data_IF_395885415369
#
_entry.id   IF_395885415369
#
_cell.length_a   1.000
_cell.length_b   1.000
_cell.length_c   1.000
_cell.angle_alpha   90.00
_cell.angle_beta   90.00
_cell.angle_gamma   90.00
#
_symmetry.space_group_name_H-M   'P 1'
#
loop_
_entity.id
_entity.type
_entity.pdbx_description
1 polymer ?
#
# COMPACT_ATOMS: atom_id res chain seq x y z
N UNK A 1 -17.37 83.37 -3.78
CA UNK A 1 -16.90 82.17 -3.80
C UNK A 1 -17.06 81.05 -4.01
N UNK A 2 -16.60 80.39 -5.34
CA UNK A 2 -16.67 79.26 -5.48
C UNK A 2 -16.32 77.95 -4.98
N UNK A 3 -17.11 77.07 -4.66
CA UNK A 3 -17.13 75.63 -4.30
C UNK A 3 -16.63 74.87 -5.20
N UNK A 4 -15.13 74.10 -5.60
CA UNK A 4 -14.72 73.26 -6.15
C UNK A 4 -15.53 72.11 -5.47
N UNK A 5 -16.47 71.16 -6.19
CA UNK A 5 -17.09 69.55 -5.79
C UNK A 5 -15.53 69.06 -6.47
N UNK A 6 -15.02 68.13 -5.65
CA UNK A 6 -14.12 66.75 -6.50
C UNK A 6 -14.59 65.58 -6.61
N UNK A 7 -14.86 65.12 -7.28
CA UNK A 7 -15.12 63.83 -7.58
C UNK A 7 -14.42 62.65 -7.18
N UNK A 8 -14.43 61.75 -6.06
CA UNK A 8 -13.69 60.11 -6.42
C UNK A 8 -14.63 59.83 -7.24
N UNK A 9 -13.40 58.96 -8.14
CA UNK A 9 -13.91 57.58 -9.01
C UNK A 9 -13.60 56.85 -7.80
N UNK A 10 -14.32 55.94 -7.64
CA UNK A 10 -14.01 54.51 -7.05
C UNK A 10 -13.42 53.58 -8.20
N UNK A 11 -12.18 53.22 -8.31
CA UNK A 11 -11.99 51.93 -9.08
C UNK A 11 -12.74 50.39 -8.85
N UNK A 12 -13.41 50.26 -9.12
CA UNK A 12 -13.53 48.96 -8.31
C UNK A 12 -12.58 47.45 -9.42
N UNK A 13 -12.08 47.05 -8.80
CA UNK A 13 -10.84 45.96 -8.87
C UNK A 13 -11.83 44.71 -9.13
N UNK A 14 -12.14 44.26 -9.84
CA UNK A 14 -12.97 43.13 -10.00
C UNK A 14 -12.07 41.85 -9.92
N UNK A 15 -11.90 41.09 -9.09
CA UNK A 15 -11.20 39.85 -9.25
C UNK A 15 -11.88 38.98 -9.87
N UNK A 16 -11.65 38.68 -10.91
CA UNK A 16 -11.67 37.74 -11.66
C UNK A 16 -11.02 36.19 -11.87
N UNK A 17 -12.09 35.70 -10.84
CA UNK A 17 -12.24 34.11 -10.21
C UNK A 17 -12.54 33.11 -11.51
N UNK A 18 -11.17 33.10 -11.77
CA UNK A 18 -10.97 31.97 -13.47
C UNK A 18 -11.65 30.48 -12.23
N UNK A 19 -12.93 30.50 -12.40
CA UNK A 19 -13.47 28.53 -12.08
C UNK A 19 -12.49 28.02 -12.87
N UNK A 20 -11.54 27.01 -12.90
CA UNK A 20 -10.55 26.04 -13.72
C UNK A 20 -11.99 25.21 -13.48
N UNK A 21 -12.22 24.63 -15.03
CA UNK A 21 -13.20 23.50 -15.06
C UNK A 21 -12.45 22.40 -14.71
N UNK A 22 -13.00 21.23 -14.17
CA UNK A 22 -12.74 20.14 -14.35
C UNK A 22 -12.13 19.46 -15.59
N UNK A 23 -11.17 18.95 -16.04
CA UNK A 23 -11.29 18.63 -17.33
C UNK A 23 -11.39 17.16 -17.56
N UNK A 24 -12.27 16.54 -18.27
CA UNK A 24 -12.52 15.19 -18.42
C UNK A 24 -11.51 14.70 -20.05
N UNK A 25 -10.98 13.47 -20.01
CA UNK A 25 -10.22 13.30 -20.81
C UNK A 25 -10.60 11.52 -21.29
N UNK A 26 -10.99 11.34 -22.52
CA UNK A 26 -10.77 10.34 -22.35
C UNK A 26 -9.99 9.45 -23.16
N UNK A 27 -9.47 8.32 -23.04
CA UNK A 27 -8.51 7.35 -23.52
C UNK A 27 -8.84 6.27 -24.54
N UNK A 28 -8.47 6.25 -26.09
CA UNK A 28 -9.02 5.46 -26.60
C UNK A 28 -7.78 4.25 -26.71
N UNK A 29 -8.53 2.93 -26.65
CA UNK A 29 -7.49 1.69 -26.64
C UNK A 29 -7.01 1.49 -27.72
N UNK A 30 -5.66 2.47 -27.85
CA UNK A 30 -4.63 2.50 -29.07
C UNK A 30 -3.37 2.06 -28.88
N UNK A 31 -2.81 1.77 -29.36
CA UNK A 31 -0.93 1.74 -28.94
C UNK A 31 -0.52 3.15 -28.66
N UNK A 32 -0.97 3.25 -29.60
CA UNK A 32 -0.34 5.19 -29.37
C UNK A 32 -0.63 5.69 -27.64
N UNK A 33 -1.44 5.63 -27.05
CA UNK A 33 -1.58 5.80 -26.07
C UNK A 33 -1.41 5.17 -24.59
N UNK A 34 -0.51 4.52 -24.55
CA UNK A 34 0.24 3.97 -23.44
C UNK A 34 1.16 3.30 -23.86
N UNK A 35 2.35 3.34 -23.06
CA UNK A 35 3.70 3.57 -22.56
C UNK A 35 3.80 1.81 -21.60
N UNK A 36 4.14 0.67 -22.21
CA UNK A 36 4.93 -0.69 -21.27
C UNK A 36 5.70 0.09 -20.34
N UNK A 37 5.37 -0.11 -19.08
CA UNK A 37 6.61 -0.07 -18.27
C UNK A 37 7.52 -1.32 -18.22
N UNK A 38 9.01 -0.99 -17.83
CA UNK A 38 10.04 -1.58 -17.79
C UNK A 38 9.43 -2.92 -16.59
N UNK A 39 9.24 -3.92 -17.38
CA UNK A 39 8.57 -4.67 -16.25
C UNK A 39 9.51 -6.08 -15.19
N UNK A 40 9.33 -5.21 -14.37
CA UNK A 40 9.67 -6.00 -12.77
C UNK A 40 8.50 -7.01 -12.67
N UNK A 41 7.77 -6.83 -13.49
CA UNK A 41 6.52 -7.67 -12.45
C UNK A 41 5.57 -8.21 -13.80
N UNK A 42 6.01 -9.07 -14.61
CA UNK A 42 5.35 -9.82 -15.59
C UNK A 42 6.12 -9.97 -17.22
N UNK A 43 6.31 -10.76 -17.58
CA UNK A 43 6.52 -11.02 -19.11
C UNK A 43 6.70 -9.83 -19.93
N UNK A 44 7.84 -9.03 -20.74
CA UNK A 44 7.43 -8.26 -21.58
C UNK A 44 6.26 -8.13 -22.40
N UNK A 45 5.24 -7.21 -22.55
CA UNK A 45 4.38 -6.63 -23.63
C UNK A 45 4.20 -7.81 -23.93
N UNK A 46 4.48 -9.40 -24.02
CA UNK A 46 4.41 -10.15 -24.89
C UNK A 46 2.72 -10.81 -25.13
N UNK A 47 1.68 -10.37 -25.99
CA UNK A 47 0.25 -10.71 -25.85
C UNK A 47 -0.34 -9.73 -25.52
N UNK A 48 0.04 -8.34 -25.19
CA UNK A 48 -0.96 -6.98 -25.63
C UNK A 48 -1.67 -7.15 -26.43
N UNK A 49 -2.94 -7.26 -26.53
CA UNK A 49 -3.83 -7.27 -27.95
C UNK A 49 -4.98 -5.62 -27.41
N UNK A 50 -5.18 -5.28 -29.13
CA UNK A 50 -6.13 -4.26 -29.15
C UNK A 50 -7.10 -4.83 -29.93
N UNK A 51 -8.39 -4.83 -29.65
CA UNK A 51 -9.52 -5.33 -30.64
C UNK A 51 -10.79 -4.95 -30.10
N UNK A 52 -11.35 -6.24 -30.48
CA UNK A 52 -12.95 -6.30 -29.64
C UNK A 52 -13.46 -7.10 -29.16
N UNK A 53 -14.07 -7.17 -27.89
CA UNK A 53 -14.43 -8.08 -26.62
C UNK A 53 -15.58 -7.57 -26.15
N UNK A 54 -16.17 -8.39 -26.36
CA UNK A 54 -17.74 -8.43 -25.66
C UNK A 54 -18.45 -6.90 -25.99
N UNK A 55 -18.47 -6.78 -27.68
CA UNK A 55 -18.72 -5.70 -28.18
C UNK A 55 -18.43 -4.67 -27.89
N UNK A 56 -17.15 -4.08 -27.52
CA UNK A 56 -16.40 -2.96 -26.95
C UNK A 56 -14.95 -3.07 -27.60
N UNK A 57 -14.45 -1.75 -27.85
CA UNK A 57 -13.48 -1.53 -28.46
C UNK A 57 -12.18 -1.86 -27.20
N UNK A 58 -11.51 -2.60 -27.35
CA UNK A 58 -10.83 -3.12 -25.94
C UNK A 58 -9.08 -3.39 -26.27
N UNK A 59 -8.54 -3.01 -24.87
CA UNK A 59 -7.35 -3.59 -24.97
C UNK A 59 -7.39 -5.18 -23.74
N UNK A 60 -6.69 -6.06 -23.94
CA UNK A 60 -6.07 -6.88 -23.36
C UNK A 60 -4.97 -7.40 -23.00
N UNK A 61 -4.77 -7.32 -21.44
CA UNK A 61 -3.73 -6.66 -20.64
C UNK A 61 -3.32 -8.07 -20.09
N UNK A 62 -2.45 -9.21 -20.59
CA UNK A 62 -2.19 -10.51 -19.92
C UNK A 62 -1.46 -10.73 -18.47
N UNK A 63 -0.44 -9.50 -18.19
CA UNK A 63 -0.08 -9.16 -16.80
C UNK A 63 0.98 -8.10 -17.16
N UNK A 64 1.08 -7.31 -16.02
CA UNK A 64 2.08 -5.88 -16.00
C UNK A 64 1.33 -4.85 -16.06
N UNK A 65 1.83 -3.59 -16.05
CA UNK A 65 1.59 -2.34 -16.41
C UNK A 65 1.77 -2.02 -17.21
N UNK A 66 0.53 -1.24 -17.74
CA UNK A 66 0.00 -0.13 -19.23
C UNK A 66 -0.39 0.85 -18.71
N UNK A 67 0.54 2.24 -18.77
CA UNK A 67 0.60 3.40 -18.36
C UNK A 67 0.18 4.82 -19.34
N UNK A 68 -0.86 5.15 -19.05
CA UNK A 68 -1.43 6.01 -19.98
C UNK A 68 -0.27 7.12 -20.55
N UNK A 69 -0.03 7.48 -21.39
CA UNK A 69 0.38 8.39 -22.02
C UNK A 69 -0.21 9.77 -21.77
N UNK A 70 0.75 10.70 -20.67
CA UNK A 70 0.68 12.28 -20.62
C UNK A 70 -0.41 12.13 -19.63
N UNK A 71 -0.85 11.57 -18.78
CA UNK A 71 -1.43 11.52 -17.97
C UNK A 71 -0.70 11.67 -16.44
N UNK A 72 -1.46 13.12 -16.32
CA UNK A 72 -1.27 13.75 -14.82
C UNK A 72 -2.46 13.41 -13.89
N UNK A 73 -2.28 12.72 -12.48
CA UNK A 73 -3.34 12.55 -11.70
C UNK A 73 -3.27 13.04 -10.76
N UNK A 74 -3.82 13.81 -9.92
CA UNK A 74 -3.46 13.94 -8.04
C UNK A 74 -4.84 13.67 -7.59
N UNK A 75 -5.68 14.57 -7.82
CA UNK A 75 -7.15 14.64 -7.21
C UNK A 75 -8.25 14.87 -8.84
N UNK A 76 -9.03 13.50 -8.61
CA UNK A 76 -10.19 13.25 -9.62
C UNK A 76 -10.71 11.96 -10.04
N UNK A 77 -11.49 11.92 -10.74
CA UNK A 77 -12.25 10.62 -11.19
C UNK A 77 -11.54 9.54 -11.97
N UNK A 78 -11.82 8.52 -12.01
CA UNK A 78 -11.08 7.54 -13.19
C UNK A 78 -11.99 6.57 -13.19
N UNK A 79 -12.65 6.18 -14.22
CA UNK A 79 -13.80 5.49 -15.12
C UNK A 79 -12.72 4.29 -16.19
N UNK A 80 -13.52 3.36 -15.71
CA UNK A 80 -13.16 2.44 -16.98
C UNK A 80 -14.05 0.97 -16.70
N UNK A 81 -14.22 0.67 -17.83
CA UNK A 81 -14.91 -0.88 -17.79
C UNK A 81 -13.84 -2.06 -18.43
N UNK A 82 -13.57 -2.92 -17.17
CA UNK A 82 -13.28 -4.00 -16.75
C UNK A 82 -13.77 -5.68 -17.40
N UNK A 83 -12.62 -6.58 -17.28
CA UNK A 83 -13.63 -7.70 -17.73
C UNK A 83 -12.42 -8.71 -17.28
N UNK A 84 -12.60 -9.86 -17.15
CA UNK A 84 -12.06 -11.16 -16.92
C UNK A 84 -12.43 -12.14 -17.38
N UNK A 85 -11.38 -13.14 -18.28
CA UNK A 85 -11.94 -14.13 -18.90
C UNK A 85 -11.72 -15.40 -17.32
N UNK A 86 -11.80 -16.74 -17.86
CA UNK A 86 -12.05 -17.53 -16.98
C UNK A 86 -10.83 -17.51 -16.71
N UNK A 87 -10.72 -18.02 -14.86
CA UNK A 87 -8.90 -17.87 -15.00
C UNK A 87 -8.22 -17.04 -14.31
N UNK A 88 -8.65 -15.83 -15.01
CA UNK A 88 -8.18 -14.88 -14.67
C UNK A 88 -8.07 -14.05 -13.27
N UNK A 89 -6.60 -14.20 -12.83
CA UNK A 89 -6.53 -13.71 -11.21
C UNK A 89 -6.95 -11.92 -10.56
N UNK A 90 -6.08 -11.41 -11.66
CA UNK A 90 -5.79 -9.94 -10.98
C UNK A 90 -6.01 -9.47 -12.21
N UNK A 91 -7.38 -7.93 -11.86
CA UNK A 91 -7.09 -6.74 -12.73
C UNK A 91 -7.56 -5.48 -12.18
N UNK A 92 -6.65 -4.33 -12.38
CA UNK A 92 -6.91 -3.24 -12.10
C UNK A 92 -6.31 -2.23 -12.47
N UNK A 93 -6.74 -0.76 -12.07
CA UNK A 93 -6.42 0.20 -12.16
C UNK A 93 -5.24 0.65 -11.00
N UNK A 94 -4.16 1.65 -11.66
CA UNK A 94 -3.23 2.05 -10.75
C UNK A 94 -3.43 4.02 -11.39
N UNK A 95 -3.08 4.67 -9.98
CA UNK A 95 -3.41 5.97 -10.67
C UNK A 95 -2.33 6.60 -9.40
N UNK A 96 -2.09 7.80 -9.67
CA UNK A 96 -0.74 8.60 -8.66
C UNK A 96 0.63 7.38 -9.32
N UNK A 97 0.75 7.16 -9.74
CA UNK A 97 1.93 6.35 -11.06
C UNK A 97 2.95 7.32 -10.81
N UNK A 98 3.97 7.36 -9.90
CA UNK A 98 4.97 7.81 -9.91
C UNK A 98 6.23 7.25 -10.45
N UNK A 99 6.11 5.46 -10.41
CA UNK A 99 7.12 4.88 -11.00
C UNK A 99 6.36 3.52 -11.30
N UNK A 100 6.72 2.14 -11.67
CA UNK A 100 6.58 0.71 -11.13
C UNK A 100 6.65 0.29 -9.87
N UNK A 101 8.03 1.01 -8.92
CA UNK A 101 7.91 0.87 -7.90
C UNK A 101 6.94 1.92 -6.51
N UNK A 102 6.32 2.91 -6.83
CA UNK A 102 5.37 3.91 -6.55
C UNK A 102 4.07 4.37 -7.23
N UNK A 103 3.67 3.62 -6.48
CA UNK A 103 1.73 4.05 -7.24
C UNK A 103 0.64 3.36 -6.19
N UNK A 104 -0.33 4.00 -6.29
CA UNK A 104 -1.61 3.55 -5.68
C UNK A 104 -2.46 2.17 -6.55
N UNK A 105 -2.49 1.62 -6.31
CA UNK A 105 -3.69 0.57 -6.91
C UNK A 105 -4.95 0.07 -6.20
N UNK A 106 -5.59 -0.34 -7.19
CA UNK A 106 -6.98 -0.44 -6.88
C UNK A 106 -6.94 -2.13 -7.70
N UNK A 107 -7.38 -3.23 -6.94
CA UNK A 107 -7.83 -4.63 -7.99
C UNK A 107 -9.09 -5.13 -7.54
N UNK A 108 -9.72 -5.99 -8.37
CA UNK A 108 -10.40 -6.86 -8.61
C UNK A 108 -9.79 -8.24 -8.77
N UNK A 109 -10.16 -9.31 -7.38
CA UNK A 109 -10.12 -10.72 -7.90
C UNK A 109 -11.56 -11.66 -8.38
N UNK A 110 -11.28 -11.80 -9.76
CA UNK A 110 -12.96 -12.32 -10.47
C UNK A 110 -13.08 -14.12 -9.66
N UNK A 111 -11.81 -14.99 -9.02
CA UNK A 111 -11.54 -15.68 -8.61
C UNK A 111 -12.59 -16.01 -6.77
N UNK A 112 -12.41 -14.36 -6.40
CA UNK A 112 -12.04 -14.63 -5.47
C UNK A 112 -14.20 -13.90 -5.26
N UNK A 113 -14.86 -13.38 -6.16
CA UNK A 113 -16.54 -13.31 -6.02
C UNK A 113 -16.97 -13.29 -5.02
N UNK A 114 -17.74 -12.28 -4.81
CA UNK A 114 -18.91 -12.30 -3.86
C UNK A 114 -18.12 -12.62 -2.32
N UNK A 115 -16.83 -12.59 -1.79
CA UNK A 115 -15.93 -12.53 -0.76
C UNK A 115 -15.59 -11.29 -0.29
N UNK A 116 -15.11 -11.18 0.87
CA UNK A 116 -14.12 -10.05 1.35
C UNK A 116 -12.74 -10.15 0.41
N UNK A 117 -12.49 -10.93 -0.50
CA UNK A 117 -10.72 -10.56 -0.57
C UNK A 117 -11.22 -10.26 -2.57
N UNK A 118 -12.43 -10.01 -2.71
CA UNK A 118 -13.00 -9.55 -4.41
C UNK A 118 -12.43 -8.30 -4.47
N UNK A 119 -12.00 -7.59 -4.18
CA UNK A 119 -11.29 -5.90 -4.27
C UNK A 119 -10.92 -5.95 -3.11
N UNK A 120 -9.44 -4.93 -2.96
CA UNK A 120 -8.16 -4.55 -2.72
C UNK A 120 -7.58 -3.22 -3.20
N UNK A 121 -7.76 -2.02 -2.45
CA UNK A 121 -6.45 -1.86 -2.25
C UNK A 121 -5.35 -1.70 -1.95
N UNK A 122 -4.40 -1.60 -2.81
CA UNK A 122 -2.71 -1.90 -2.31
C UNK A 122 -1.85 -1.23 -2.88
N UNK A 123 -0.94 -0.25 -1.83
CA UNK A 123 -0.60 0.43 -2.72
C UNK A 123 1.08 0.27 -3.47
N UNK A 124 1.81 0.17 -4.00
CA UNK A 124 3.35 0.06 -4.09
C UNK A 124 4.13 0.81 -3.57
N UNK A 125 5.21 0.68 -2.65
CA UNK A 125 5.82 1.21 -1.79
C UNK A 125 7.35 0.65 -1.93
N UNK A 126 8.51 1.66 -2.82
CA UNK A 126 9.58 1.12 -2.81
C UNK A 126 9.87 -0.37 -3.26
N UNK A 127 8.76 -0.50 -4.34
CA UNK A 127 9.13 -2.07 -5.22
C UNK A 127 7.88 -2.47 -4.54
N UNK A 128 7.44 -2.65 -3.83
CA UNK A 128 6.46 -3.99 -3.16
C UNK A 128 5.03 -3.45 -3.11
N UNK A 129 4.50 -4.64 -3.36
CA UNK A 129 2.71 -4.31 -3.34
C UNK A 129 2.43 -5.12 -1.60
N UNK A 130 1.95 -3.81 -0.51
CA UNK A 130 1.76 -3.91 0.52
C UNK A 130 0.13 -5.04 0.85
N UNK A 131 -0.19 -5.67 -0.16
CA UNK A 131 -1.41 -6.46 0.70
C UNK A 131 -1.47 -7.08 1.48
N UNK A 132 -0.75 -7.66 2.16
CA UNK A 132 -0.55 -8.59 3.33
C UNK A 132 -1.48 -7.20 4.78
N UNK A 133 -0.29 -6.22 4.53
CA UNK A 133 -0.99 -5.30 5.48
C UNK A 133 -2.20 -4.37 6.10
N UNK A 134 -2.73 -4.43 4.71
CA UNK A 134 -3.82 -3.91 4.12
C UNK A 134 -5.40 -4.65 4.22
N UNK A 135 -5.66 -4.80 5.59
CA UNK A 135 -7.19 -6.09 5.65
C UNK A 135 -8.25 -5.38 6.57
N UNK A 136 -8.42 -4.42 6.53
CA UNK A 136 -9.39 -3.83 7.34
C UNK A 136 -10.35 -3.69 6.26
N UNK A 137 -11.59 -3.39 6.38
CA UNK A 137 -12.96 -2.93 5.33
C UNK A 137 -12.81 -1.45 4.52
N UNK A 138 -11.43 -0.85 5.05
CA UNK A 138 -11.11 0.61 4.30
C UNK A 138 -9.92 0.25 3.24
N UNK A 139 -9.73 -0.78 3.59
CA UNK A 139 -8.60 -1.41 2.31
C UNK A 139 -9.59 -2.91 1.15
N UNK A 140 -10.61 -3.51 2.16
CA UNK A 140 -10.51 -4.57 1.25
C UNK A 140 -12.28 -4.38 1.23
N UNK A 141 -12.72 -5.11 -0.01
CA UNK A 141 -14.36 -5.02 -0.06
C UNK A 141 -14.93 -6.20 -0.73
N UNK A 142 -16.24 -6.95 -0.01
CA UNK A 142 -16.93 -7.42 -0.80
C UNK A 142 -17.49 -7.10 -2.00
N UNK A 143 -17.71 -7.56 -3.18
CA UNK A 143 -17.86 -7.66 -4.18
C UNK A 143 -18.29 -8.85 -5.56
N UNK A 144 -19.16 -7.94 -6.19
CA UNK A 144 -20.04 -9.37 -7.30
C UNK A 144 -18.56 -9.02 -8.78
N UNK A 145 -17.69 -9.54 -8.85
CA UNK A 145 -16.94 -9.74 -10.31
C UNK A 145 -17.28 -11.07 -11.18
N UNK A 146 -18.03 -11.10 -11.90
CA UNK A 146 -18.35 -11.53 -12.64
C UNK A 146 -17.60 -11.98 -13.85
N UNK A 147 -17.34 -13.36 -14.42
CA UNK A 147 -16.30 -13.74 -15.05
C UNK A 147 -17.26 -13.12 -17.04
N UNK A 148 -15.83 -13.27 -17.43
CA UNK A 148 -16.63 -12.96 -18.93
C UNK A 148 -18.12 -11.71 -19.42
N UNK A 149 -17.68 -10.90 -18.29
CA UNK A 149 -18.70 -9.28 -18.23
C UNK A 149 -18.23 -8.42 -17.98
N UNK A 150 -18.39 -7.38 -18.38
CA UNK A 150 -17.81 -5.93 -18.15
C UNK A 150 -18.77 -5.82 -17.38
N UNK A 151 -17.28 -4.72 -16.46
CA UNK A 151 -17.60 -4.17 -14.82
C UNK A 151 -17.28 -2.66 -15.29
N UNK A 152 -18.11 -2.11 -14.62
CA UNK A 152 -18.10 -0.69 -14.78
C UNK A 152 -17.04 0.13 -13.21
N UNK A 153 -16.00 0.71 -12.91
CA UNK A 153 -15.26 0.64 -12.26
C UNK A 153 -14.99 2.64 -11.91
N UNK A 154 -15.54 3.23 -11.27
CA UNK A 154 -15.46 4.85 -11.20
C UNK A 154 -14.44 4.68 -9.60
N UNK A 155 -13.42 5.10 -9.86
CA UNK A 155 -12.54 5.43 -8.73
C UNK A 155 -12.51 6.90 -8.52
N UNK A 156 -12.75 7.82 -7.71
CA UNK A 156 -13.06 9.15 -7.13
C UNK A 156 -11.92 9.73 -5.97
N UNK A 157 -11.02 10.04 -6.03
CA UNK A 157 -9.92 10.21 -5.55
C UNK A 157 -10.20 12.01 -5.41
N UNK A 158 -9.63 12.01 -3.78
CA UNK A 158 -9.71 13.51 -3.26
C UNK A 158 -8.99 13.55 -1.98
N UNK A 159 -7.55 14.33 -2.01
CA UNK A 159 -6.63 14.04 -0.90
C UNK A 159 -6.41 12.52 -0.72
N UNK A 160 -6.42 12.09 0.05
CA UNK A 160 -5.89 10.96 1.11
C UNK A 160 -7.06 9.53 1.28
N UNK A 161 -8.31 10.26 0.71
CA UNK A 161 -9.54 9.34 0.43
C UNK A 161 -9.70 8.89 -0.75
N UNK A 162 -10.18 7.73 -1.17
CA UNK A 162 -10.79 7.46 -2.45
C UNK A 162 -11.60 6.30 -2.08
N UNK A 163 -12.87 6.94 -2.95
CA UNK A 163 -14.36 5.71 -2.74
C UNK A 163 -14.45 4.99 -4.09
N UNK A 164 -15.03 4.02 -4.21
CA UNK A 164 -14.98 2.98 -5.53
C UNK A 164 -16.38 2.40 -6.02
N UNK A 165 -16.95 3.14 -6.72
CA UNK A 165 -18.01 2.41 -7.06
C UNK A 165 -17.99 1.22 -8.36
N UNK A 166 -19.23 0.27 -8.15
CA UNK A 166 -18.85 -0.82 -9.35
C UNK A 166 -20.47 -0.76 -10.17
N UNK A 167 -20.06 -0.56 -11.47
CA UNK A 167 -21.76 -0.54 -12.43
C UNK A 167 -22.20 0.69 -11.91
N UNK A 168 -23.52 0.90 -11.88
CA UNK A 168 -24.50 2.02 -11.65
C UNK A 168 -24.30 2.44 -10.75
N UNK A 169 -24.23 1.70 -9.42
CA UNK A 169 -23.98 1.85 -7.93
C UNK A 169 -23.87 3.42 -7.69
N UNK A 170 -24.77 4.10 -6.68
CA UNK A 170 -24.86 5.29 -6.22
C UNK A 170 -23.73 5.26 -4.86
N UNK A 171 -23.71 4.15 -4.11
CA UNK A 171 -22.93 4.06 -2.56
C UNK A 171 -21.25 3.35 -3.17
N UNK A 172 -20.63 3.59 -2.62
CA UNK A 172 -19.48 3.28 -2.76
C UNK A 172 -18.95 1.92 -2.45
N UNK A 173 -18.67 1.04 -2.98
CA UNK A 173 -18.31 -0.37 -2.30
C UNK A 173 -16.92 -0.31 -1.64
N UNK A 174 -15.77 0.42 -1.61
CA UNK A 174 -15.08 0.71 -0.82
C UNK A 174 -15.25 2.14 -0.41
N UNK A 175 -14.53 2.37 0.75
CA UNK A 175 -14.12 3.89 0.75
C UNK A 175 -12.44 3.67 1.42
N UNK A 176 -11.56 4.16 1.11
CA UNK A 176 -10.32 4.06 1.19
C UNK A 176 -10.08 5.51 2.25
N UNK A 177 -9.80 5.36 3.49
CA UNK A 177 -9.86 6.66 4.06
C UNK A 177 -8.40 7.08 4.48
N UNK A 178 -7.39 6.35 4.04
CA UNK A 178 -5.67 6.72 4.38
C UNK A 178 -5.11 6.08 2.57
N UNK A 179 -5.03 6.91 2.10
CA UNK A 179 -3.86 6.58 0.48
C UNK A 179 -2.59 6.61 0.72
N UNK A 180 -1.62 5.62 1.21
CA UNK A 180 -0.59 5.30 1.89
C UNK A 180 0.65 6.23 1.16
N UNK A 181 0.41 6.38 0.28
CA UNK A 181 1.47 7.59 -0.75
C UNK A 181 0.85 8.71 -0.55
N UNK A 182 0.17 9.07 0.33
CA UNK A 182 -0.43 10.65 0.77
C UNK A 182 -0.67 11.28 -0.22
N UNK A 183 -0.94 12.30 -0.36
CA UNK A 183 -1.30 13.55 -1.58
C UNK A 183 0.31 13.76 -2.87
N UNK A 184 0.48 12.42 -3.72
CA UNK A 184 1.44 12.46 -4.19
C UNK A 184 0.06 12.60 -5.96
N UNK A 185 1.11 13.33 -6.88
CA UNK A 185 0.51 13.36 -8.18
C UNK A 185 1.81 12.44 -8.78
N UNK A 186 0.76 11.61 -10.02
CA UNK A 186 1.57 10.77 -11.29
C UNK A 186 0.57 10.17 -12.08
N UNK A 187 0.95 9.20 -12.86
CA UNK A 187 0.46 8.86 -14.02
C UNK A 187 -0.69 8.49 -13.26
N UNK A 188 -1.80 7.35 -14.58
CA UNK A 188 -2.35 6.41 -14.53
C UNK A 188 -2.33 5.44 -15.16
N UNK A 189 -2.69 4.02 -14.79
CA UNK A 189 -2.02 2.78 -15.20
C UNK A 189 -3.41 1.54 -15.12
N UNK A 190 -3.20 1.00 -15.98
CA UNK A 190 -3.91 -0.82 -16.35
C UNK A 190 -3.08 -1.59 -15.52
N UNK A 191 -3.60 -2.28 -14.53
CA UNK A 191 -2.71 -3.01 -14.59
C UNK A 191 -3.77 -4.88 -14.10
N UNK A 192 -2.38 -5.79 -14.80
CA UNK A 192 -2.89 -7.35 -14.32
C UNK A 192 -1.68 -7.90 -14.18
N UNK A 193 -2.61 -9.54 -13.40
CA UNK A 193 -1.53 -10.45 -13.21
C UNK A 193 -2.58 -11.64 -13.73
N UNK A 194 -1.23 -12.28 -14.01
CA UNK A 194 -2.19 -14.44 -13.86
C UNK A 194 -3.29 -14.82 -14.58
N UNK A 195 -3.12 -14.35 -16.17
CA UNK A 195 -4.49 -14.74 -17.11
C UNK A 195 -4.96 -13.63 -17.46
N UNK A 196 -4.85 -11.90 -16.97
CA UNK A 196 -4.89 -11.48 -18.02
C UNK A 196 -6.40 -9.72 -17.37
N UNK A 197 -6.54 -9.39 -18.31
CA UNK A 197 -7.63 -8.66 -17.99
C UNK A 197 -8.26 -7.68 -19.19
N UNK A 198 -9.26 -7.66 -19.67
CA UNK A 198 -9.68 -6.75 -20.98
C UNK A 198 -10.20 -5.09 -20.07
N UNK A 199 -9.97 -4.13 -20.77
CA UNK A 199 -9.88 -2.85 -20.63
C UNK A 199 -10.71 -2.37 -21.57
N UNK A 200 -11.42 -1.11 -21.34
CA UNK A 200 -12.56 -0.69 -22.51
C UNK A 200 -12.87 0.69 -21.30
N UNK A 201 -13.48 1.69 -22.24
CA UNK A 201 -13.97 3.09 -21.81
C UNK A 201 -13.06 4.20 -20.79
N UNK A 202 -11.84 3.76 -21.23
CA UNK A 202 -11.06 4.59 -20.13
C UNK A 202 -10.99 5.79 -19.98
N UNK A 203 -11.31 7.02 -18.97
CA UNK A 203 -11.23 8.14 -18.91
C UNK A 203 -11.25 8.55 -17.49
N UNK A 204 -10.76 9.97 -17.33
CA UNK A 204 -9.96 10.30 -16.22
C UNK A 204 -10.72 12.32 -16.44
N UNK A 205 -11.17 11.99 -15.28
CA UNK A 205 -11.61 13.71 -14.82
C UNK A 205 -10.40 14.11 -13.67
N UNK A 206 -9.79 15.05 -14.15
CA UNK A 206 -8.62 16.31 -13.37
C UNK A 206 -9.45 17.31 -12.59
N UNK A 207 -9.36 16.89 -11.40
CA UNK A 207 -9.93 18.02 -10.47
C UNK A 207 -9.25 19.17 -10.23
N UNK A 208 -9.51 20.35 -10.01
CA UNK A 208 -9.42 21.72 -9.84
C UNK A 208 -7.77 21.54 -8.69
N UNK A 209 -6.45 22.27 -8.95
CA UNK A 209 -5.53 21.77 -7.82
C UNK A 209 -6.09 22.49 -6.77
N UNK A 210 -5.50 21.83 -5.82
CA UNK A 210 -5.73 22.73 -4.28
C UNK A 210 -4.46 22.75 -3.73
N UNK A 211 -4.10 23.30 -2.53
CA UNK A 211 -3.48 23.45 -1.51
C UNK A 211 -2.79 21.77 -1.08
N UNK A 212 -1.58 21.36 -1.35
CA UNK A 212 -0.94 20.49 -0.95
C UNK A 212 -1.22 20.28 1.01
N UNK A 213 -1.75 18.80 0.92
CA UNK A 213 -2.84 18.32 2.44
C UNK A 213 -0.96 18.48 3.94
N UNK A 214 -1.06 18.79 4.84
CA UNK A 214 0.06 19.05 5.64
C UNK A 214 0.33 17.31 5.71
N UNK A 215 1.50 17.16 6.48
CA UNK A 215 1.81 15.20 6.75
C UNK A 215 1.27 14.99 7.79
N UNK A 216 0.89 13.50 8.01
CA UNK A 216 0.01 12.66 9.01
C UNK A 216 0.73 13.13 10.32
N UNK A 217 0.20 13.38 11.46
CA UNK A 217 1.06 13.78 13.30
C UNK A 217 1.40 12.29 13.09
N UNK A 218 2.56 11.49 13.73
CA UNK A 218 2.66 10.31 14.26
C UNK A 218 1.83 9.68 15.15
N UNK A 219 1.29 8.55 14.39
CA UNK A 219 0.06 7.91 14.75
C UNK A 219 0.63 7.66 16.17
N UNK A 220 -0.35 7.52 17.15
CA UNK A 220 -0.30 7.01 18.81
C UNK A 220 -1.45 6.33 19.31
N UNK A 221 -1.36 5.74 19.62
CA UNK A 221 -2.50 4.89 20.94
C UNK A 221 -1.85 4.00 22.22
N UNK A 222 -2.78 4.03 23.00
CA UNK A 222 -1.92 3.39 23.97
C UNK A 222 -1.36 2.40 24.45
N UNK A 223 -0.13 2.46 24.80
CA UNK A 223 0.56 0.89 24.89
C UNK A 223 1.80 1.01 23.33
N UNK A 224 1.19 1.33 22.64
CA UNK A 224 1.53 1.25 20.80
C UNK A 224 3.45 2.07 21.23
N UNK A 225 4.20 1.30 21.18
CA UNK A 225 5.80 1.57 20.63
C UNK A 225 5.87 2.46 19.75
N UNK A 226 5.74 3.55 19.46
CA UNK A 226 5.51 4.26 17.89
C UNK A 226 7.29 4.68 17.38
N UNK A 227 8.25 5.26 18.55
CA UNK A 227 9.58 5.41 18.38
C UNK A 227 10.34 4.55 18.34
N UNK A 228 10.95 4.59 16.70
CA UNK A 228 12.25 3.24 16.84
C UNK A 228 13.39 4.00 16.26
N UNK A 229 14.08 3.09 15.94
CA UNK A 229 15.41 3.37 15.10
C UNK A 229 15.33 2.16 14.40
N UNK A 230 15.82 2.79 13.02
CA UNK A 230 15.49 1.86 11.79
C UNK A 230 17.09 1.79 11.66
N UNK A 231 17.84 0.41 11.18
CA UNK A 231 19.39 0.04 10.37
C UNK A 231 18.75 -0.04 9.08
N UNK A 232 20.09 0.23 8.04
CA UNK A 232 20.56 -0.22 7.15
C UNK A 232 19.24 -1.76 6.59
N UNK A 233 18.65 -1.99 5.15
CA UNK A 233 18.66 -3.26 4.81
C UNK A 233 19.92 -4.16 4.71
N UNK A 234 19.90 -5.43 5.40
CA UNK A 234 21.18 -6.11 4.52
C UNK A 234 20.24 -7.50 3.97
N UNK A 235 21.26 -8.18 3.46
CA UNK A 235 20.67 -9.47 2.85
C UNK A 235 20.51 -10.68 3.81
N UNK A 236 19.70 -11.69 4.34
CA UNK A 236 18.90 -12.16 5.05
C UNK A 236 20.05 -12.91 5.39
N UNK A 237 20.74 -13.72 3.74
CA UNK A 237 21.65 -14.47 3.96
C UNK A 237 23.25 -13.95 4.41
N UNK A 238 23.53 -13.03 4.67
CA UNK A 238 24.65 -12.05 5.31
C UNK A 238 24.59 -11.76 6.79
N UNK A 239 23.39 -12.23 7.31
CA UNK A 239 23.05 -11.69 8.60
C UNK A 239 22.48 -12.93 9.08
N UNK A 240 23.22 -13.15 10.75
CA UNK A 240 22.41 -14.03 11.55
C UNK A 240 21.58 -13.43 12.17
N UNK A 241 20.69 -13.49 12.11
CA UNK A 241 19.45 -12.53 12.55
C UNK A 241 19.02 -12.60 14.03
N UNK A 242 19.00 -14.43 14.07
CA UNK A 242 19.13 -15.52 15.09
C UNK A 242 19.94 -14.97 16.30
N UNK A 243 20.65 -14.33 16.23
CA UNK A 243 22.14 -13.61 16.98
C UNK A 243 22.04 -12.18 17.40
N UNK A 244 21.49 -11.70 18.73
CA UNK A 244 21.96 -10.17 18.88
C UNK A 244 23.11 -9.21 17.90
N UNK A 245 22.72 -8.43 17.43
CA UNK A 245 23.95 -7.80 16.80
C UNK A 245 24.83 -7.27 16.94
N UNK A 246 26.33 -7.55 16.83
CA UNK A 246 27.08 -6.63 17.81
C UNK A 246 27.68 -5.47 17.03
N UNK A 247 27.43 -4.87 15.86
CA UNK A 247 27.51 -3.47 15.32
C UNK A 247 26.23 -3.32 14.08
N UNK A 248 25.76 -2.66 14.42
CA UNK A 248 25.25 -1.67 13.14
C UNK A 248 25.28 -0.46 13.26
N UNK A 249 25.91 0.07 11.41
CA UNK A 249 26.22 0.87 11.33
C UNK A 249 25.65 1.99 11.42
N UNK A 250 24.23 2.14 11.26
CA UNK A 250 23.70 3.47 11.51
C UNK A 250 22.10 3.10 11.45
N UNK A 251 21.38 3.88 12.18
CA UNK A 251 20.33 4.01 12.95
C UNK A 251 19.97 5.16 12.09
N UNK A 252 18.44 5.16 11.53
CA UNK A 252 17.46 6.25 11.28
C UNK A 252 16.14 5.99 11.95
N UNK A 253 15.98 7.79 12.55
CA UNK A 253 15.04 7.36 13.26
C UNK A 253 13.67 7.20 12.66
N UNK A 254 12.35 6.73 13.07
CA UNK A 254 11.36 6.21 12.22
C UNK A 254 10.01 6.27 13.62
N UNK A 255 8.99 6.45 12.30
CA UNK A 255 7.77 6.51 13.33
C UNK A 255 6.26 5.13 12.89
N UNK A 256 5.86 4.87 14.32
CA UNK A 256 4.52 4.31 13.94
C UNK A 256 3.96 5.24 12.77
N UNK A 257 2.97 4.60 11.82
CA UNK A 257 1.97 5.05 11.21
C UNK A 257 0.66 4.49 11.36
N UNK A 258 -0.66 4.91 10.82
CA UNK A 258 -1.73 4.18 11.30
C UNK A 258 -1.39 3.28 10.39
N UNK A 259 -2.23 2.05 11.25
CA UNK A 259 -3.02 1.53 12.55
C UNK A 259 -2.15 1.58 13.36
N UNK A 260 -0.71 1.89 13.24
CA UNK A 260 0.23 1.62 14.82
C UNK A 260 1.31 0.43 14.05
N UNK A 261 1.62 0.27 12.71
CA UNK A 261 2.79 -0.36 12.64
C UNK A 261 3.92 0.83 11.96
N UNK A 262 5.16 0.23 12.18
CA UNK A 262 6.23 0.42 11.35
C UNK A 262 6.72 0.09 10.28
N UNK A 263 6.11 1.10 9.31
CA UNK A 263 5.94 0.53 7.41
C UNK A 263 7.27 0.51 7.29
N UNK A 264 8.42 -0.76 7.15
CA UNK A 264 9.47 -0.82 6.84
C UNK A 264 9.73 -0.20 4.84
N UNK A 265 8.47 -0.70 4.43
CA UNK A 265 8.95 -0.03 3.02
C UNK A 265 8.88 1.37 2.39
N UNK A 266 8.43 2.47 3.43
CA UNK A 266 8.74 3.55 3.09
C UNK A 266 10.43 4.14 3.45
N UNK A 267 11.07 3.10 4.08
CA UNK A 267 12.05 3.77 4.56
C UNK A 267 13.23 2.78 3.72
N UNK A 268 12.80 1.84 3.17
CA UNK A 268 13.76 0.60 2.40
C UNK A 268 13.26 -0.16 1.53
N UNK A 269 13.96 -0.32 0.50
CA UNK A 269 13.92 -0.97 -0.57
C UNK A 269 13.50 -2.67 -0.39
N UNK A 270 12.38 -2.96 -0.71
CA UNK A 270 11.83 -4.39 -0.78
C UNK A 270 11.84 -5.27 -2.20
N UNK A 271 13.11 -6.05 -1.61
CA UNK A 271 13.26 -6.87 -2.71
C UNK A 271 12.34 -6.95 -3.62
N UNK A 272 11.34 -6.43 -4.63
CA UNK A 272 10.63 -7.01 -5.91
C UNK A 272 10.82 -8.61 -5.90
N UNK A 273 9.91 -9.66 -5.11
CA UNK A 273 9.89 -11.05 -5.93
C UNK A 273 9.23 -11.08 -6.72
N UNK A 274 9.69 -11.10 -8.06
CA UNK A 274 8.76 -11.35 -9.10
C UNK A 274 10.01 -12.33 -9.62
N UNK A 275 9.88 -13.86 -10.34
CA UNK A 275 8.94 -14.57 -9.99
C UNK A 275 8.46 -14.60 -8.80
N UNK A 276 7.43 -14.62 -8.11
CA UNK A 276 6.72 -15.43 -6.48
C UNK A 276 7.42 -16.47 -6.43
N UNK A 277 8.12 -16.59 -5.38
CA UNK A 277 8.87 -18.11 -4.62
C UNK A 277 7.85 -19.01 -4.16
N UNK A 278 8.01 -19.93 -5.05
CA UNK A 278 6.91 -21.52 -4.60
C UNK A 278 6.57 -20.98 -2.90
N UNK A 279 5.39 -21.76 -2.95
CA UNK A 279 4.67 -21.73 -1.55
C UNK A 279 5.64 -22.89 -0.57
N UNK A 280 6.29 -23.58 -1.14
CA UNK A 280 7.66 -24.55 -0.27
C UNK A 280 8.57 -23.47 0.16
N UNK A 281 8.97 -22.68 -0.78
CA UNK A 281 10.21 -21.89 -0.54
C UNK A 281 10.14 -20.57 0.69
N UNK A 282 8.57 -19.83 0.51
CA UNK A 282 7.97 -19.45 1.42
C UNK A 282 7.92 -20.18 2.94
N UNK A 283 7.35 -21.24 2.63
CA UNK A 283 7.22 -22.14 4.09
C UNK A 283 8.27 -22.42 4.69
N UNK A 284 9.56 -22.95 4.28
CA UNK A 284 10.87 -23.10 4.63
C UNK A 284 11.29 -21.91 5.10
N UNK A 285 11.12 -20.78 4.66
CA UNK A 285 11.97 -19.24 4.82
C UNK A 285 13.11 -19.46 4.49
N UNK A 286 13.59 -19.87 3.50
CA UNK A 286 14.75 -19.72 2.76
C UNK A 286 14.77 -18.85 1.39
N UNK A 287 14.58 -17.85 1.45
CA UNK A 287 13.39 -16.89 0.08
C UNK A 287 14.94 -16.31 -0.12
N UNK A 288 15.48 -16.31 -1.83
CA UNK A 288 16.55 -15.84 -2.12
C UNK A 288 15.95 -14.38 -2.13
N UNK A 289 16.81 -13.63 -2.08
CA UNK A 289 16.68 -12.21 -2.04
C UNK A 289 16.30 -11.10 -0.51
N UNK A 290 15.72 -12.04 0.32
CA UNK A 290 15.03 -11.96 1.36
C UNK A 290 16.24 -10.55 1.94
N UNK A 291 15.44 -9.41 2.73
CA UNK A 291 16.14 -8.62 3.18
C UNK A 291 15.60 -8.52 4.71
N UNK A 292 16.31 -8.08 5.67
CA UNK A 292 16.35 -8.04 7.02
C UNK A 292 16.61 -6.91 7.66
N UNK A 293 16.06 -6.20 8.36
CA UNK A 293 16.08 -4.59 9.09
C UNK A 293 16.17 -5.41 10.62
N UNK A 294 17.04 -4.72 11.25
CA UNK A 294 16.86 -4.01 12.66
C UNK A 294 15.94 -3.45 12.74
N UNK A 295 15.04 -3.04 13.93
CA UNK A 295 14.43 -2.11 14.36
C UNK A 295 14.63 -1.83 15.93
N UNK A 296 14.69 -0.52 17.20
CA UNK A 296 15.13 -0.81 18.56
C UNK A 296 14.43 0.41 19.09
N UNK A 297 13.80 0.04 20.43
CA UNK A 297 13.45 1.27 20.74
C UNK A 297 13.63 0.42 22.50
N UNK A 298 13.35 1.94 22.75
CA UNK A 298 13.48 1.91 24.65
C UNK A 298 11.86 1.91 25.74
N UNK A 299 12.73 1.10 26.36
CA UNK A 299 11.04 0.98 27.42
C UNK A 299 11.81 1.45 28.86
N UNK A 300 10.96 2.49 29.74
CA UNK A 300 11.58 2.71 30.97
C UNK A 300 10.59 2.38 31.67
N UNK A 301 11.10 1.44 32.71
CA UNK A 301 10.44 0.93 33.87
C UNK A 301 10.85 1.82 35.25
N UNK A 302 9.44 1.83 36.43
CA UNK A 302 10.67 2.50 37.46
C UNK A 302 11.05 1.13 38.26
N UNK A 303 10.39 0.24 38.07
CA UNK A 303 10.82 -0.83 38.99
C UNK A 303 10.48 -2.88 37.86
N UNK A 304 11.12 -3.59 38.30
CA UNK A 304 10.79 -4.73 37.57
C UNK A 304 9.61 -4.79 37.83
N UNK A 305 9.01 -5.05 36.62
CA UNK A 305 7.69 -5.61 36.60
C UNK A 305 6.92 -6.37 35.00
N UNK A 306 6.37 -7.18 35.27
CA UNK A 306 5.46 -8.32 34.27
C UNK A 306 4.85 -7.37 33.35
N UNK A 307 4.99 -7.83 32.08
CA UNK A 307 4.52 -6.68 30.99
C UNK A 307 3.74 -8.06 29.84
N UNK A 308 2.93 -7.74 28.85
CA UNK A 308 2.88 -8.29 27.68
C UNK A 308 3.05 -7.62 27.02
N UNK A 309 4.01 -7.98 25.71
CA UNK A 309 4.22 -7.47 24.61
C UNK A 309 3.73 -8.05 23.54
N UNK A 310 2.37 -7.27 22.56
CA UNK A 310 1.21 -7.67 21.78
C UNK A 310 2.47 -7.56 19.81
N UNK A 311 2.76 -8.31 19.46
CA UNK A 311 3.34 -7.99 18.29
C UNK A 311 2.77 -8.50 17.06
N UNK A 312 2.77 -7.79 15.79
CA UNK A 312 2.56 -7.76 14.33
C UNK A 312 3.78 -7.64 13.64
N UNK A 313 3.82 -8.73 12.76
CA UNK A 313 4.65 -7.98 11.85
C UNK A 313 4.35 -9.36 10.70
N UNK A 314 5.44 -8.84 9.19
CA UNK A 314 5.39 -9.50 8.22
C UNK A 314 6.59 -10.43 7.99
N UNK A 315 6.25 -11.34 7.34
CA UNK A 315 7.03 -12.85 7.02
C UNK A 315 7.66 -13.44 8.14
N UNK A 316 8.89 -12.69 8.73
CA UNK A 316 9.74 -13.47 9.71
C UNK A 316 10.46 -12.30 10.63
N UNK A 317 10.53 -12.68 12.16
CA UNK A 317 10.85 -11.34 13.24
C UNK A 317 11.65 -12.56 14.19
N UNK A 318 12.37 -11.72 14.91
CA UNK A 318 12.85 -12.10 15.89
C UNK A 318 13.58 -11.19 16.81
N UNK A 319 13.23 -11.21 18.03
CA UNK A 319 12.49 -9.93 19.21
C UNK A 319 13.78 -10.14 20.67
N UNK A 320 14.42 -9.41 20.57
CA UNK A 320 15.23 -9.28 21.65
C UNK A 320 15.03 -8.48 22.89
N UNK A 321 15.07 -8.79 24.26
CA UNK A 321 15.04 -8.04 25.26
C UNK A 321 16.18 -7.88 25.84
N UNK A 322 16.69 -6.27 26.30
CA UNK A 322 18.00 -6.52 26.51
C UNK A 322 19.01 -7.27 26.63
N UNK A 323 19.01 -7.12 24.83
CA UNK A 323 20.12 -8.22 24.00
C UNK A 323 19.79 -10.01 24.32
N UNK A 324 19.13 -10.18 24.96
CA UNK A 324 19.03 -11.57 24.95
C UNK A 324 17.44 -12.03 23.90
N UNK A 325 17.32 -13.20 23.19
CA UNK A 325 16.81 -13.27 22.15
C UNK A 325 15.52 -14.25 23.01
N UNK A 326 14.01 -13.40 23.14
CA UNK A 326 12.64 -13.77 23.81
C UNK A 326 11.61 -14.66 22.85
N UNK A 327 11.91 -14.72 21.39
CA UNK A 327 10.69 -14.88 20.46
C UNK A 327 11.14 -15.28 18.86
N UNK A 328 10.92 -15.65 18.15
CA UNK A 328 11.44 -15.80 17.13
C UNK A 328 10.06 -16.86 16.26
N UNK A 329 9.51 -16.17 15.28
CA UNK A 329 8.73 -16.91 14.41
C UNK A 329 8.23 -16.33 13.33
N UNK A 330 7.12 -16.97 12.12
CA UNK A 330 7.55 -16.75 11.07
C UNK A 330 5.56 -16.25 10.66
N UNK A 331 5.34 -15.93 9.84
CA UNK A 331 4.08 -15.15 9.37
C UNK A 331 4.12 -15.27 7.92
N UNK A 332 4.70 -15.59 7.03
CA UNK A 332 4.63 -15.97 5.95
C UNK A 332 3.47 -16.61 5.30
N UNK A 333 3.25 -16.16 3.83
CA UNK A 333 2.30 -16.66 3.05
C UNK A 333 2.65 -18.76 3.04
N UNK A 334 1.68 -19.29 3.09
CA UNK A 334 1.54 -20.19 2.85
C UNK A 334 2.23 -21.18 4.40
N UNK A 335 2.92 -20.43 5.24
CA UNK A 335 3.73 -20.79 6.42
C UNK A 335 2.74 -21.95 7.14
N UNK A 336 2.02 -21.16 7.90
CA UNK A 336 1.06 -21.65 8.71
C UNK A 336 -0.09 -22.98 8.56
N UNK A 337 -0.03 -22.79 7.14
CA UNK A 337 -0.97 -23.48 6.82
C UNK A 337 -1.09 -23.51 5.13
N UNK A 338 -1.50 -23.72 4.00
CA UNK A 338 -1.47 -24.25 2.24
C UNK A 338 -2.61 -22.80 1.82
N UNK A 339 -3.16 -22.47 3.06
CA UNK A 339 -4.17 -21.40 2.15
C UNK A 339 -4.03 -19.96 3.37
N UNK A 340 -2.80 -20.22 4.17
CA UNK A 340 -2.73 -18.85 4.69
C UNK A 340 -1.79 -18.00 4.53
N UNK A 341 -2.98 -16.73 4.51
CA UNK A 341 -1.86 -15.39 3.46
C UNK A 341 -1.37 -14.78 3.98
N UNK A 342 -0.41 -14.79 5.12
CA UNK A 342 0.91 -14.00 6.14
C UNK A 342 -0.09 -13.04 6.32
N UNK A 343 -1.54 -12.61 6.79
CA UNK A 343 -2.24 -11.38 6.95
C UNK A 343 -1.59 -10.89 8.43
N UNK A 344 -1.04 -9.28 8.02
CA UNK A 344 -0.16 -8.75 9.09
C UNK A 344 -1.50 -8.49 10.55
N UNK A 345 -1.43 -8.50 11.77
CA UNK A 345 -2.08 -8.16 12.70
C UNK A 345 -1.13 -8.61 14.63
N UNK A 346 -1.49 -8.34 15.34
CA UNK A 346 -1.65 -8.44 16.56
C UNK A 346 -1.67 -10.18 17.13
N UNK A 347 -1.62 -10.72 16.20
CA UNK A 347 -1.37 -11.86 16.27
C UNK A 347 -0.95 -12.69 17.32
N UNK A 348 0.31 -12.14 18.38
CA UNK A 348 1.43 -13.08 19.17
C UNK A 348 1.04 -12.38 20.70
N UNK A 349 1.21 -12.71 21.56
CA UNK A 349 1.63 -12.04 22.95
C UNK A 349 2.34 -12.74 24.09
N UNK A 350 3.45 -12.02 24.08
CA UNK A 350 4.87 -12.74 24.64
C UNK A 350 4.61 -11.92 26.19
N UNK A 351 4.86 -12.71 27.33
CA UNK A 351 5.31 -12.04 28.40
C UNK A 351 6.39 -11.42 28.18
N UNK A 352 7.03 -10.42 28.77
CA UNK A 352 8.25 -9.91 29.30
C UNK A 352 8.19 -9.50 30.62
N UNK A 353 9.73 -9.62 31.24
CA UNK A 353 10.15 -8.88 32.32
C UNK A 353 11.16 -7.65 31.97
N UNK A 354 10.22 -6.36 32.43
CA UNK A 354 11.26 -5.31 32.53
C UNK A 354 11.88 -4.96 34.09
N UNK A 355 12.97 -4.44 33.59
CA UNK A 355 14.08 -4.52 34.99
C UNK A 355 14.52 -3.21 35.25
N UNK A 356 14.13 -2.38 36.30
CA UNK A 356 14.39 -0.80 36.64
C UNK A 356 14.80 -0.30 35.76
N UNK A 357 14.66 0.89 35.23
CA UNK A 357 15.67 1.89 34.39
C UNK A 357 14.57 1.79 33.14
N UNK A 358 15.98 1.86 31.66
CA UNK A 358 15.95 1.14 30.87
C UNK A 358 15.93 -0.02 30.04
N UNK A 359 15.19 -0.48 29.53
CA UNK A 359 15.15 -1.85 28.65
C UNK A 359 15.49 -1.44 27.40
N UNK A 360 16.39 -1.80 26.49
CA UNK A 360 15.40 -2.34 25.07
C UNK A 360 15.34 -2.87 24.39
N UNK A 361 14.37 -2.66 23.60
CA UNK A 361 13.71 -3.95 22.70
C UNK A 361 13.82 -3.75 21.15
N UNK A 362 14.38 -4.85 20.47
CA UNK A 362 15.40 -4.80 19.07
C UNK A 362 14.35 -5.96 18.61
N UNK A 363 14.22 -5.72 17.20
CA UNK A 363 13.51 -6.78 16.57
C UNK A 363 14.06 -6.83 15.41
N UNK A 364 14.51 -7.80 15.14
CA UNK A 364 14.83 -8.48 13.45
C UNK A 364 13.95 -8.89 12.70
N UNK A 365 13.46 -7.78 11.66
CA UNK A 365 12.05 -8.44 10.88
C UNK A 365 12.68 -8.74 9.48
N UNK A 366 12.35 -9.39 8.49
CA UNK A 366 12.71 -10.55 7.78
C UNK A 366 11.50 -9.88 6.41
N UNK A 367 11.76 -9.48 5.46
CA UNK A 367 11.05 -8.99 4.27
C UNK A 367 10.87 -9.80 3.57
N UNK A 368 10.09 -10.12 2.37
CA UNK A 368 9.92 -11.06 0.79
C UNK A 368 8.90 -10.87 0.16
N UNK A 369 7.77 -10.43 0.77
CA UNK A 369 6.46 -10.58 0.11
C UNK A 369 4.99 -9.94 0.67
N UNK A 370 4.80 -8.95 -0.07
CA UNK A 370 3.53 -8.45 0.63
C UNK A 370 3.44 -6.82 1.55
N UNK A 371 4.03 -6.98 1.56
CA UNK A 371 4.62 -6.05 2.65
C UNK A 371 5.40 -6.14 3.30
N UNK A 372 6.17 -5.08 4.22
CA UNK A 372 7.27 -5.25 5.02
C UNK A 372 6.93 -3.74 6.36
N UNK A 373 6.71 -4.37 7.37
CA UNK A 373 5.95 -3.77 8.56
C UNK A 373 6.54 -4.94 9.99
N UNK A 374 6.39 -4.06 11.27
CA UNK A 374 5.77 -4.43 12.43
C UNK A 374 5.02 -3.39 13.24
N UNK A 375 4.79 -3.94 14.30
CA UNK A 375 3.78 -3.77 15.31
C UNK A 375 4.21 -3.70 16.45
N UNK A 376 4.37 -3.33 17.63
CA UNK A 376 4.92 -3.67 19.01
C UNK A 376 3.88 -2.52 20.20
N UNK A 377 3.05 -3.37 20.79
CA UNK A 377 2.21 -2.81 21.96
C UNK A 377 2.36 -3.21 23.55
N UNK A 378 3.01 -2.40 24.23
CA UNK A 378 2.63 -2.88 25.23
C UNK A 378 1.41 -3.36 26.44
N UNK A 379 0.88 -4.23 26.45
CA UNK A 379 -0.38 -4.39 27.63
C UNK A 379 -0.08 -3.89 28.73
N UNK A 380 -1.27 -2.93 29.42
CA UNK A 380 -1.34 -2.63 30.75
C UNK A 380 -1.53 -4.02 30.96
N UNK A 381 -0.69 -4.41 32.43
CA UNK A 381 -0.74 -5.61 33.33
C UNK A 381 -1.52 -6.99 33.25
N UNK A 382 -0.46 -7.97 33.04
CA UNK A 382 -0.42 -9.08 33.37
C UNK A 382 -0.80 -9.66 34.84
N UNK A 383 -1.57 -9.62 35.05
CA UNK A 383 -2.05 -10.59 36.52
C UNK A 383 -1.48 -12.26 36.02
N UNK A 384 -0.89 -13.01 36.19
CA UNK A 384 -1.42 -14.42 36.03
C UNK A 384 -2.39 -14.59 37.14
N UNK A 385 -2.97 -15.58 36.77
CA UNK A 385 -4.05 -16.10 37.28
C UNK A 385 -3.40 -17.10 38.38
#
# INVERSE_FOLDING_TARGET
MLKLCTLMTSALIGCVFTVTQAQSVSVHMSPGNFELGSSRTGPSGDGIQFGEFLGRRALYLPSGLLTVKAARFRDGIVDADVASKPGGLFLGIAFRVESEANMEVLYLRPLASDTIEAMQYTPRLNGDAIWQLLNSDHEKAKAHIPQNQWIHIKIVVRGRTCSVFLNASKVPVLVVTNLRRGDSEGGIALWSLGGGGYFSNLSYTVLPARNPLPDLPPFRRAGLLSNWELSPAFDAGDVDADNYPTSIPQWEKVNAEDPGFVLINRYRTSPAMFPMPSREKMRIGHVKGAKVVFARTHISSVAGEEKILKLGYSDEIVVYLNQKPIFSEKNAMSYRDDDALGTFGLNNAIPIHLQPGKNELLVAVTGYNGGWAFECELSPDYKPN
#
